data_IF_839923189412
#
_entry.id   IF_839923189412
#
_cell.length_a   1.000
_cell.length_b   1.000
_cell.length_c   1.000
_cell.angle_alpha   90.00
_cell.angle_beta   90.00
_cell.angle_gamma   90.00
#
_symmetry.space_group_name_H-M   'P 1'
#
loop_
_entity.id
_entity.type
_entity.pdbx_description
1 polymer ?
#
# COMPACT_ATOMS: atom_id res chain seq x y z
N UNK A 1 -32.12 -18.41 15.33
CA UNK A 1 -31.43 -17.67 13.97
C UNK A 1 -29.77 -17.06 14.79
N UNK A 2 -28.65 -17.84 14.43
CA UNK A 2 -27.78 -17.76 15.34
C UNK A 2 -26.79 -17.27 13.46
N UNK A 3 -25.69 -16.14 13.68
CA UNK A 3 -24.82 -15.85 13.23
C UNK A 3 -23.73 -16.35 13.68
N UNK A 4 -23.50 -17.11 13.26
CA UNK A 4 -21.63 -17.73 13.40
C UNK A 4 -21.35 -16.36 12.81
N UNK A 5 -20.18 -15.44 13.26
CA UNK A 5 -19.47 -14.55 13.16
C UNK A 5 -17.71 -15.44 12.57
N UNK A 6 -17.62 -16.32 11.53
CA UNK A 6 -16.17 -16.60 11.29
C UNK A 6 -15.22 -15.56 12.13
N UNK A 7 -14.49 -16.45 12.68
CA UNK A 7 -13.34 -15.61 12.70
C UNK A 7 -11.97 -16.04 11.92
N UNK A 8 -11.10 -15.50 10.99
CA UNK A 8 -10.05 -16.28 10.47
C UNK A 8 -9.23 -16.95 11.38
N UNK A 9 -9.19 -18.35 11.32
CA UNK A 9 -7.89 -19.08 11.54
C UNK A 9 -6.22 -18.39 11.42
N UNK A 10 -6.03 -17.37 11.46
CA UNK A 10 -4.61 -16.93 10.78
C UNK A 10 -3.97 -16.77 11.93
N UNK A 11 -4.62 -16.54 13.51
CA UNK A 11 -4.46 -15.53 14.27
C UNK A 11 -3.58 -16.47 15.45
N UNK A 12 -3.32 -18.32 15.14
CA UNK A 12 -3.12 -19.30 15.90
C UNK A 12 -1.45 -19.36 15.84
N UNK A 13 -0.99 -19.02 15.03
CA UNK A 13 0.18 -18.89 14.58
C UNK A 13 1.82 -17.88 15.28
N UNK A 14 0.78 -17.18 16.20
CA UNK A 14 1.68 -16.21 16.67
C UNK A 14 1.78 -16.58 18.39
N UNK A 15 1.02 -17.01 18.81
CA UNK A 15 0.94 -17.70 20.28
C UNK A 15 2.40 -18.89 20.43
N UNK A 16 2.58 -19.61 19.71
CA UNK A 16 3.79 -20.76 20.08
C UNK A 16 5.49 -20.38 20.42
N UNK A 17 5.61 -18.87 20.07
CA UNK A 17 6.94 -18.40 20.38
C UNK A 17 7.17 -17.63 21.86
N UNK A 18 6.75 -17.29 23.16
CA UNK A 18 7.12 -16.85 23.73
C UNK A 18 7.60 -17.93 25.33
N UNK A 19 8.14 -18.79 25.08
CA UNK A 19 8.56 -19.56 26.05
C UNK A 19 9.98 -19.27 26.67
N UNK A 20 10.30 -18.24 26.47
CA UNK A 20 11.80 -17.54 26.83
C UNK A 20 11.52 -16.30 27.39
N UNK A 21 10.94 -15.70 28.44
CA UNK A 21 11.58 -15.06 29.68
C UNK A 21 11.66 -14.00 28.88
N UNK A 22 10.45 -13.12 29.06
CA UNK A 22 10.56 -11.55 30.02
C UNK A 22 9.17 -10.82 30.26
N UNK A 23 8.84 -11.42 31.37
CA UNK A 23 7.55 -10.67 32.40
C UNK A 23 7.20 -9.56 32.05
N UNK A 24 6.01 -9.47 32.36
CA UNK A 24 5.29 -8.03 32.77
C UNK A 24 5.47 -6.52 31.85
N UNK A 25 4.71 -6.75 30.64
CA UNK A 25 4.45 -5.46 30.45
C UNK A 25 3.43 -5.18 29.56
N UNK A 26 2.96 -6.60 29.54
CA UNK A 26 1.36 -6.89 28.26
C UNK A 26 0.37 -6.13 28.64
N UNK A 27 -0.23 -6.16 30.24
CA UNK A 27 -0.95 -5.54 30.59
C UNK A 27 -1.67 -4.29 30.72
N UNK A 28 -0.96 -3.36 30.43
CA UNK A 28 -0.93 -1.95 30.37
C UNK A 28 -1.60 -1.71 28.61
N UNK A 29 -0.95 -2.53 27.66
CA UNK A 29 -1.60 -2.39 26.52
C UNK A 29 -2.88 -2.64 26.12
N UNK A 30 -3.21 -3.88 27.22
CA UNK A 30 -4.97 -4.36 27.07
C UNK A 30 -6.67 -2.71 27.09
N UNK A 31 -5.97 -1.81 27.79
CA UNK A 31 -6.60 -0.41 28.74
C UNK A 31 -6.42 0.39 27.10
N UNK A 32 -5.12 0.06 26.48
CA UNK A 32 -5.06 1.11 25.34
C UNK A 32 -5.49 0.56 24.42
N UNK A 33 -5.69 -0.62 23.89
CA UNK A 33 -6.46 -0.89 22.96
C UNK A 33 -7.59 -0.54 22.84
N UNK A 34 -9.00 -0.86 23.87
CA UNK A 34 -10.48 -0.44 23.98
C UNK A 34 -10.11 0.90 23.83
N UNK A 35 -9.41 1.95 24.04
CA UNK A 35 -9.39 3.48 23.74
C UNK A 35 -9.01 3.93 22.33
N UNK A 36 -8.00 3.19 21.65
CA UNK A 36 -7.39 3.54 20.73
C UNK A 36 -8.28 3.26 19.72
N UNK A 37 -9.42 2.39 19.32
CA UNK A 37 -10.24 2.20 18.01
C UNK A 37 -11.42 3.27 18.30
N UNK A 38 -11.81 4.34 19.47
CA UNK A 38 -12.44 5.36 19.99
C UNK A 38 -11.75 6.63 19.40
N UNK A 39 -10.66 6.67 19.81
CA UNK A 39 -9.23 8.15 19.48
C UNK A 39 -9.54 7.94 18.01
N UNK A 40 -9.43 7.40 17.16
CA UNK A 40 -9.43 7.13 15.67
C UNK A 40 -10.25 7.73 15.25
N UNK A 41 -11.49 7.39 15.13
CA UNK A 41 -13.14 7.81 14.71
C UNK A 41 -13.35 9.56 14.63
N UNK A 42 -12.95 10.42 15.18
CA UNK A 42 -13.11 11.48 15.13
C UNK A 42 -11.70 12.99 15.30
N UNK A 43 -11.13 12.62 15.16
CA UNK A 43 -9.70 13.46 14.62
C UNK A 43 -9.77 13.24 13.07
N UNK A 44 -10.16 15.04 13.00
CA UNK A 44 -9.87 16.03 11.61
C UNK A 44 -8.90 15.57 10.32
N UNK A 45 -7.23 15.13 11.47
CA UNK A 45 -6.02 15.06 11.15
C UNK A 45 -6.74 13.95 9.87
N UNK A 46 -7.04 12.58 9.98
CA UNK A 46 -7.02 11.68 8.94
C UNK A 46 -7.61 12.09 7.70
N UNK A 47 -8.86 12.70 7.93
CA UNK A 47 -9.71 13.56 6.68
C UNK A 47 -9.32 14.29 5.60
N UNK A 48 -8.08 14.90 6.56
CA UNK A 48 -7.03 16.13 5.98
C UNK A 48 -6.38 15.23 5.10
N UNK A 49 -5.52 14.78 6.06
CA UNK A 49 -4.40 13.43 5.21
C UNK A 49 -5.23 13.10 4.11
N UNK A 50 -6.09 12.78 3.89
CA UNK A 50 -6.59 11.92 2.89
C UNK A 50 -7.53 12.84 1.33
N UNK A 51 -7.51 13.75 1.91
CA UNK A 51 -8.11 15.21 0.86
C UNK A 51 -6.54 15.30 0.36
N UNK A 52 -5.73 15.77 1.28
CA UNK A 52 -4.36 16.11 0.21
C UNK A 52 -3.31 15.07 -0.06
N UNK A 53 -3.80 13.75 0.02
CA UNK A 53 -3.41 12.58 -0.71
C UNK A 53 -3.87 12.66 -2.13
N UNK A 54 -5.50 12.78 -2.14
CA UNK A 54 -6.08 12.45 -3.16
C UNK A 54 -5.74 13.43 -4.32
N UNK A 55 -5.65 14.91 -3.48
CA UNK A 55 -5.11 16.16 -4.36
C UNK A 55 -3.73 15.89 -4.57
N UNK A 56 -2.57 14.92 -4.26
CA UNK A 56 -1.08 14.96 -4.43
C UNK A 56 -0.92 14.09 -5.39
N UNK A 57 -0.45 14.58 -6.47
CA UNK A 57 -0.13 13.87 -7.67
C UNK A 57 0.90 12.83 -7.29
N UNK A 58 1.85 13.74 -6.54
CA UNK A 58 3.31 12.68 -6.40
C UNK A 58 3.27 11.59 -5.14
N UNK A 59 1.74 11.84 -4.53
CA UNK A 59 1.65 10.83 -3.07
C UNK A 59 1.12 9.51 -3.86
N UNK A 60 0.02 10.04 -4.28
CA UNK A 60 -0.41 8.98 -5.73
C UNK A 60 -0.19 8.40 -6.30
N UNK A 61 1.19 8.86 -7.04
CA UNK A 61 2.17 8.09 -7.64
C UNK A 61 3.22 6.84 -7.07
N UNK A 62 3.53 7.56 -5.62
CA UNK A 62 4.01 6.40 -4.82
C UNK A 62 3.07 5.38 -4.31
N UNK A 63 2.20 5.40 -4.23
CA UNK A 63 1.14 4.73 -3.47
C UNK A 63 1.05 3.68 -4.60
N UNK A 64 0.36 4.39 -5.73
CA UNK A 64 0.38 3.18 -7.08
C UNK A 64 1.47 2.23 -7.43
N UNK A 65 3.12 2.77 -7.16
CA UNK A 65 3.76 2.31 -7.84
C UNK A 65 4.33 1.58 -6.56
N UNK A 66 3.87 1.66 -5.40
CA UNK A 66 4.17 0.86 -4.27
C UNK A 66 3.14 -0.45 -4.43
N UNK A 67 2.28 -0.38 -4.80
CA UNK A 67 1.34 -1.78 -5.30
C UNK A 67 1.58 -2.53 -6.06
N UNK A 68 2.07 -1.41 -7.22
CA UNK A 68 2.27 -2.37 -8.24
C UNK A 68 3.96 -3.30 -8.44
N UNK A 69 4.84 -2.53 -6.85
CA UNK A 69 6.00 -3.25 -6.61
C UNK A 69 5.37 -4.94 -6.19
N UNK A 70 4.57 -4.18 -5.17
CA UNK A 70 4.17 -5.13 -4.32
C UNK A 70 3.27 -6.63 -5.01
N UNK A 71 2.45 -6.13 -6.17
CA UNK A 71 1.95 -7.41 -6.40
C UNK A 71 2.82 -7.81 -7.73
N UNK A 72 4.00 -7.26 -8.18
CA UNK A 72 4.91 -8.22 -9.31
C UNK A 72 5.59 -9.26 -8.41
N UNK A 73 5.95 -9.09 -7.01
CA UNK A 73 6.42 -10.19 -6.41
C UNK A 73 5.68 -11.23 -6.58
N UNK A 74 4.52 -11.62 -6.61
CA UNK A 74 3.33 -12.71 -6.55
C UNK A 74 2.47 -12.63 -7.95
N UNK A 75 2.77 -11.99 -8.91
CA UNK A 75 2.46 -12.18 -10.03
C UNK A 75 2.46 -13.84 -10.87
N UNK A 76 1.38 -14.20 -11.55
CA UNK A 76 1.70 -15.52 -11.71
C UNK A 76 0.72 -15.76 -13.45
N UNK A 77 0.25 -14.74 -13.53
CA UNK A 77 -0.61 -14.75 -15.33
C UNK A 77 -0.57 -13.43 -15.75
N UNK A 78 -0.98 -13.63 -17.03
CA UNK A 78 -0.89 -12.50 -17.85
C UNK A 78 -1.33 -11.54 -17.47
N UNK A 79 -2.85 -11.82 -16.83
CA UNK A 79 -3.71 -10.97 -16.59
C UNK A 79 -2.92 -9.90 -15.36
N UNK A 80 -2.07 -10.56 -14.64
CA UNK A 80 -1.77 -10.12 -13.47
C UNK A 80 -0.57 -9.11 -13.76
N UNK A 81 0.06 -9.32 -14.64
CA UNK A 81 1.18 -8.67 -15.17
C UNK A 81 0.49 -7.01 -16.22
N UNK A 82 -0.56 -7.11 -16.93
CA UNK A 82 -1.10 -6.20 -17.46
C UNK A 82 -1.45 -5.48 -16.53
N UNK A 83 -2.52 -5.69 -14.91
CA UNK A 83 -2.49 -5.33 -14.30
C UNK A 83 -1.55 -4.09 -13.48
N UNK A 84 -0.51 -4.59 -13.26
CA UNK A 84 0.54 -4.45 -12.73
C UNK A 84 1.27 -3.00 -13.73
N UNK A 85 1.57 -3.20 -15.30
CA UNK A 85 1.59 -2.51 -16.16
C UNK A 85 1.09 -1.33 -16.18
N UNK A 86 -0.82 -1.45 -16.18
CA UNK A 86 -1.39 -0.07 -15.93
C UNK A 86 -1.13 0.43 -14.40
N UNK A 87 -0.69 -0.06 -13.60
CA UNK A 87 -0.66 0.46 -12.28
C UNK A 87 0.81 1.65 -12.29
N UNK A 88 1.78 0.44 -12.97
CA UNK A 88 3.27 1.45 -13.31
C UNK A 88 2.94 2.43 -14.36
N UNK A 89 2.09 2.68 -15.18
CA UNK A 89 2.21 3.38 -16.44
C UNK A 89 1.22 4.71 -15.56
N UNK A 90 0.24 4.42 -14.75
CA UNK A 90 -0.51 5.44 -13.90
C UNK A 90 -0.01 6.31 -12.91
N UNK A 91 0.86 5.38 -12.40
CA UNK A 91 1.84 6.24 -11.43
C UNK A 91 2.69 6.53 -12.08
N UNK A 92 3.19 6.97 -13.54
CA UNK A 92 4.05 7.56 -14.26
C UNK A 92 3.77 8.83 -14.87
N UNK A 93 2.39 8.27 -15.20
CA UNK A 93 1.60 9.67 -15.77
C UNK A 93 1.25 10.77 -14.64
N UNK A 94 1.00 10.44 -13.32
CA UNK A 94 0.62 11.13 -11.82
C UNK A 94 1.75 12.00 -11.61
N UNK A 95 3.20 11.21 -11.88
CA UNK A 95 4.34 12.05 -11.66
C UNK A 95 5.01 13.02 -12.79
N UNK A 96 3.89 12.98 -13.76
CA UNK A 96 4.80 13.44 -14.87
C UNK A 96 3.93 14.73 -14.70
N UNK A 97 2.83 14.88 -14.05
CA UNK A 97 1.77 16.45 -13.69
C UNK A 97 2.62 16.94 -13.09
N UNK A 98 3.35 16.24 -12.01
CA UNK A 98 4.06 17.22 -10.97
C UNK A 98 4.40 18.58 -11.13
N UNK A 99 3.43 19.53 -10.64
CA UNK A 99 4.04 21.43 -10.92
C UNK A 99 5.46 21.53 -10.78
N UNK A 100 5.91 22.31 -11.62
CA UNK A 100 7.56 22.54 -11.09
C UNK A 100 7.54 23.68 -10.27
N UNK A 101 6.25 24.34 -10.14
CA UNK A 101 6.48 24.61 -8.50
C UNK A 101 6.64 23.75 -7.16
N UNK A 102 6.71 22.40 -7.01
CA UNK A 102 6.75 21.67 -6.21
C UNK A 102 8.26 21.36 -6.14
N UNK A 103 8.70 21.35 -4.58
CA UNK A 103 10.16 21.01 -4.37
C UNK A 103 10.75 19.82 -5.24
N UNK A 104 9.51 18.72 -5.16
CA UNK A 104 9.78 17.41 -5.46
C UNK A 104 9.30 17.72 -7.14
N UNK A 105 9.06 18.42 -7.83
CA UNK A 105 9.24 17.86 -9.49
C UNK A 105 10.49 17.20 -10.04
N UNK A 106 11.65 17.57 -10.22
CA UNK A 106 12.83 17.10 -10.76
C UNK A 106 12.90 15.37 -9.98
N UNK A 107 11.85 15.26 -8.62
CA UNK A 107 12.57 13.79 -8.50
C UNK A 107 11.10 13.09 -9.33
N UNK A 108 10.15 13.52 -9.33
CA UNK A 108 9.07 13.36 -10.22
C UNK A 108 9.10 12.83 -11.73
N UNK A 109 9.55 13.90 -12.20
CA UNK A 109 10.26 13.54 -13.71
C UNK A 109 11.43 12.21 -13.51
N UNK A 110 11.92 12.23 -13.05
CA UNK A 110 13.10 10.84 -12.77
C UNK A 110 12.32 9.84 -12.16
N UNK A 111 11.47 9.56 -11.56
CA UNK A 111 10.31 9.11 -11.52
C UNK A 111 9.41 8.29 -12.50
N UNK A 112 9.03 9.29 -13.12
CA UNK A 112 8.05 9.32 -14.16
C UNK A 112 8.87 8.32 -15.62
N UNK A 113 9.80 8.64 -15.46
CA UNK A 113 10.57 7.95 -16.53
C UNK A 113 11.24 6.38 -15.85
N UNK A 114 11.58 6.27 -15.06
CA UNK A 114 11.43 5.14 -13.96
C UNK A 114 10.19 4.62 -14.22
N UNK A 115 9.14 4.88 -13.99
CA UNK A 115 8.06 3.57 -13.65
C UNK A 115 7.12 3.63 -15.32
N UNK A 116 7.06 4.23 -16.37
CA UNK A 116 7.46 3.90 -17.66
C UNK A 116 8.33 2.55 -17.95
N UNK A 117 9.32 2.79 -17.75
CA UNK A 117 9.92 1.70 -18.12
C UNK A 117 9.71 -0.10 -17.36
N UNK A 118 9.30 0.21 -15.75
CA UNK A 118 8.53 -0.56 -14.98
C UNK A 118 7.19 -0.90 -15.71
N UNK A 119 6.53 -0.27 -16.64
CA UNK A 119 5.16 -0.68 -17.21
C UNK A 119 5.66 -1.45 -17.96
N UNK A 120 6.44 -0.70 -19.44
CA UNK A 120 7.05 -1.76 -20.43
C UNK A 120 7.47 -3.18 -20.03
N UNK A 121 8.34 -3.19 -19.22
CA UNK A 121 9.02 -4.83 -18.21
C UNK A 121 7.48 -5.63 -17.80
N UNK A 122 6.48 -4.85 -17.49
CA UNK A 122 5.16 -5.62 -16.80
C UNK A 122 4.58 -6.09 -18.22
N UNK A 123 4.39 -5.05 -19.26
CA UNK A 123 3.36 -5.78 -20.12
C UNK A 123 4.28 -6.93 -20.86
N UNK A 124 5.42 -6.62 -21.19
CA UNK A 124 6.41 -7.46 -21.77
C UNK A 124 6.19 -8.81 -21.00
N UNK A 125 5.93 -9.23 -19.73
CA UNK A 125 5.93 -10.49 -19.46
C UNK A 125 4.25 -10.70 -19.40
N UNK A 126 3.92 -9.74 -19.84
CA UNK A 126 1.95 -10.28 -19.78
C UNK A 126 1.87 -10.73 -21.63
N UNK A 127 2.86 -10.29 -22.11
CA UNK A 127 3.06 -11.13 -23.66
C UNK A 127 3.12 -12.42 -23.71
N UNK A 128 4.47 -12.30 -22.81
CA UNK A 128 5.17 -13.62 -22.59
C UNK A 128 4.63 -14.93 -21.69
N UNK A 129 3.98 -14.23 -21.30
CA UNK A 129 2.50 -15.45 -20.44
C UNK A 129 1.85 -15.95 -21.10
N UNK A 130 1.12 -15.52 -22.34
CA UNK A 130 0.35 -15.62 -22.82
C UNK A 130 0.16 -16.96 -23.64
#
# INVERSE_FOLDING_TARGET
>A
MSVILLIPDTWMRFLSLLLSGIGLTASLLWLSWTMYDRYIADTPSSQVLAVVFHGDPYAQAIELASEANFAGKRARSSTDWFAIANQWQQAADLMAVVPNTDDRHKAAQGRAAQYRRNSEYARRKAEANL
#
